data_IF_275154358790
#
_entry.id   IF_275154358790
#
_cell.length_a   1.000
_cell.length_b   1.000
_cell.length_c   1.000
_cell.angle_alpha   90.00
_cell.angle_beta   90.00
_cell.angle_gamma   90.00
#
_symmetry.space_group_name_H-M   'P 1'
#
loop_
_entity.id
_entity.type
_entity.pdbx_description
1 polymer ?
#
# COMPACT_ATOMS: atom_id res chain seq x y z
N UNK A 1 -16.27 -8.50 14.09
CA UNK A 1 -16.96 -7.09 13.11
C UNK A 1 -17.70 -7.12 12.22
N UNK A 2 -19.04 -6.85 11.84
CA UNK A 2 -20.33 -7.07 11.01
C UNK A 2 -20.06 -6.69 9.40
N UNK A 3 -19.33 -6.24 8.56
CA UNK A 3 -19.13 -6.14 7.54
C UNK A 3 -19.81 -6.22 6.02
N UNK A 4 -20.56 -5.34 5.42
CA UNK A 4 -21.53 -5.60 4.31
C UNK A 4 -20.77 -4.25 3.27
N UNK A 5 -20.99 -4.77 2.13
CA UNK A 5 -20.63 -4.10 0.85
C UNK A 5 -22.06 -3.92 0.75
N UNK A 6 -22.28 -2.21 0.39
CA UNK A 6 -23.31 -1.51 0.28
C UNK A 6 -22.84 -0.74 -1.73
N UNK A 7 -23.52 -1.54 -2.36
CA UNK A 7 -23.55 -0.68 -3.61
C UNK A 7 -24.68 -0.06 -4.03
N UNK A 8 -24.20 1.05 -4.18
CA UNK A 8 -25.89 2.07 -4.51
C UNK A 8 -25.44 2.62 -6.06
N UNK A 9 -27.03 2.40 -7.11
CA UNK A 9 -26.45 2.39 -8.41
C UNK A 9 -26.15 3.91 -8.80
N UNK A 10 -25.71 4.83 -7.77
CA UNK A 10 -25.29 6.47 -7.78
C UNK A 10 -24.43 6.62 -7.12
N UNK A 11 -23.17 6.05 -6.22
CA UNK A 11 -22.09 5.77 -5.76
C UNK A 11 -21.00 5.11 -6.07
N UNK A 12 -19.85 5.35 -5.95
CA UNK A 12 -18.77 4.26 -5.78
C UNK A 12 -19.06 3.76 -4.45
N UNK A 13 -18.35 2.28 -4.56
CA UNK A 13 -18.52 1.57 -3.52
C UNK A 13 -18.51 2.37 -2.13
N UNK A 14 -19.84 1.82 -1.47
CA UNK A 14 -19.73 2.29 0.21
C UNK A 14 -19.83 0.66 1.04
N UNK A 15 -19.25 0.78 2.01
CA UNK A 15 -18.94 0.13 3.20
C UNK A 15 -19.86 -0.01 4.78
N UNK A 16 -20.64 -1.01 4.86
CA UNK A 16 -21.31 -0.62 6.42
C UNK A 16 -21.31 -1.17 7.28
N UNK A 17 -21.22 -1.41 8.43
CA UNK A 17 -20.98 -2.42 9.62
C UNK A 17 -22.01 -1.70 10.74
N UNK A 18 -21.77 -2.65 11.50
CA UNK A 18 -22.26 -2.63 13.01
C UNK A 18 -21.51 -2.72 14.01
N UNK A 19 -21.09 -1.67 14.91
CA UNK A 19 -20.15 -1.73 15.90
C UNK A 19 -20.57 -1.64 17.25
N UNK A 20 -20.73 -1.87 18.58
CA UNK A 20 -21.35 -2.09 19.66
C UNK A 20 -22.66 -1.20 19.26
N UNK A 21 -23.75 -1.95 18.41
CA UNK A 21 -25.26 -1.76 18.10
C UNK A 21 -25.45 -0.47 17.42
N UNK A 22 -24.14 0.23 17.39
CA UNK A 22 -24.41 1.26 15.92
C UNK A 22 -23.55 1.44 14.71
N UNK A 23 -24.96 1.46 13.88
CA UNK A 23 -24.80 1.15 12.35
C UNK A 23 -23.51 2.60 11.55
N UNK A 24 -22.63 1.92 11.09
CA UNK A 24 -22.02 3.00 10.15
C UNK A 24 -22.21 3.13 8.96
N UNK A 25 -22.13 3.71 7.96
CA UNK A 25 -21.40 3.94 6.59
C UNK A 25 -20.00 4.59 6.41
N UNK A 26 -19.43 3.93 5.26
CA UNK A 26 -18.25 4.31 5.26
C UNK A 26 -18.05 4.35 3.13
N UNK A 27 -18.52 5.59 2.67
CA UNK A 27 -17.36 5.79 1.30
C UNK A 27 -16.27 6.35 1.13
N UNK A 28 -15.39 6.86 0.09
CA UNK A 28 -14.60 7.38 0.02
C UNK A 28 -14.38 9.17 0.06
N UNK A 29 -15.52 9.58 0.21
CA UNK A 29 -15.62 10.86 0.32
C UNK A 29 -15.73 10.99 2.14
N UNK A 30 -16.57 10.24 2.59
CA UNK A 30 -16.90 10.57 4.11
C UNK A 30 -15.21 10.02 4.69
N UNK A 31 -14.87 9.09 4.10
CA UNK A 31 -12.95 8.48 4.15
C UNK A 31 -12.22 10.06 4.20
N UNK A 32 -12.44 10.52 3.37
CA UNK A 32 -11.51 11.76 2.67
C UNK A 32 -12.13 12.70 4.01
N UNK A 33 -13.28 12.99 3.80
CA UNK A 33 -13.61 14.40 5.47
C UNK A 33 -13.04 13.83 6.22
N UNK A 34 -13.02 12.51 7.60
CA UNK A 34 -12.77 12.15 8.49
C UNK A 34 -10.38 12.61 8.26
N UNK A 35 -10.23 12.31 7.32
CA UNK A 35 -8.75 12.15 7.27
C UNK A 35 -8.69 13.80 6.80
N UNK A 36 -9.19 14.08 6.42
CA UNK A 36 -8.60 15.53 5.98
C UNK A 36 -8.05 15.58 4.78
N UNK A 37 -8.02 15.01 4.06
CA UNK A 37 -7.08 14.26 2.54
C UNK A 37 -8.37 14.47 1.51
N UNK A 38 -7.51 15.12 0.01
CA UNK A 38 -8.21 14.83 -1.32
C UNK A 38 -9.33 13.65 -1.65
N UNK A 39 -10.37 14.11 -2.28
CA UNK A 39 -10.81 13.07 -2.79
C UNK A 39 -10.99 13.18 -4.30
N UNK A 40 -9.45 13.19 -4.84
CA UNK A 40 -9.80 13.93 -6.44
C UNK A 40 -8.25 12.92 -6.89
N UNK A 41 -8.47 13.01 -7.74
CA UNK A 41 -7.44 11.69 -9.21
C UNK A 41 -8.08 10.97 -9.19
N UNK A 42 -6.82 9.66 -10.21
CA UNK A 42 -7.75 8.83 -11.14
C UNK A 42 -7.80 8.04 -9.58
N UNK A 43 -9.47 7.19 -10.05
CA UNK A 43 -10.20 6.63 -9.35
C UNK A 43 -10.73 5.11 -9.66
N UNK A 44 -9.71 4.61 -10.19
CA UNK A 44 -9.99 2.82 -11.20
C UNK A 44 -8.88 2.21 -10.86
N UNK A 45 -9.17 1.31 -9.78
CA UNK A 45 -8.06 0.47 -9.17
C UNK A 45 -8.51 -1.47 -9.33
N UNK A 46 -7.56 -1.90 -10.60
CA UNK A 46 -7.75 -3.01 -10.91
C UNK A 46 -6.42 -3.87 -10.53
N UNK A 47 -7.10 -4.76 -9.65
CA UNK A 47 -6.26 -5.91 -8.86
C UNK A 47 -5.37 -7.07 -9.95
N UNK A 48 -6.58 -7.70 -10.81
CA UNK A 48 -6.13 -8.82 -11.85
C UNK A 48 -5.58 -8.45 -13.03
N UNK A 49 -6.06 -7.04 -13.32
CA UNK A 49 -5.87 -6.64 -15.05
C UNK A 49 -4.66 -5.18 -14.95
N UNK A 50 -3.92 -4.79 -15.90
CA UNK A 50 -3.52 -3.87 -15.87
C UNK A 50 -4.66 -2.17 -16.17
N UNK A 51 -4.05 -1.62 -15.18
CA UNK A 51 -4.74 -0.51 -15.48
C UNK A 51 -5.03 0.02 -17.04
N UNK A 52 -6.05 0.77 -17.78
CA UNK A 52 -5.94 1.52 -19.13
C UNK A 52 -6.19 2.18 -18.62
N UNK A 53 -5.73 3.97 -18.38
CA UNK A 53 -5.43 5.15 -18.11
C UNK A 53 -4.76 5.70 -19.12
N UNK A 54 -5.74 7.23 -18.99
CA UNK A 54 -5.19 8.09 -20.08
C UNK A 54 -3.21 8.71 -19.80
N UNK A 55 -2.33 8.04 -20.49
CA UNK A 55 -0.89 8.18 -20.01
C UNK A 55 -0.61 7.32 -19.51
N UNK A 56 -1.07 6.31 -18.99
CA UNK A 56 -0.41 4.87 -18.71
C UNK A 56 0.01 4.17 -19.85
N UNK A 57 1.14 3.93 -19.82
CA UNK A 57 1.54 2.84 -20.99
C UNK A 57 2.85 1.98 -20.18
N UNK A 58 1.97 0.53 -19.89
CA UNK A 58 2.98 -0.47 -19.40
C UNK A 58 3.98 -0.85 -20.01
N UNK A 59 4.82 -0.71 -21.16
CA UNK A 59 6.30 -0.58 -21.03
C UNK A 59 6.78 1.04 -20.55
N UNK A 60 6.42 1.89 -20.27
CA UNK A 60 6.81 2.95 -19.84
C UNK A 60 7.06 2.74 -18.25
N UNK A 61 6.27 1.80 -17.60
CA UNK A 61 6.50 1.78 -16.36
C UNK A 61 7.28 0.31 -15.74
N UNK A 62 7.08 -0.47 -17.05
CA UNK A 62 8.56 -1.32 -17.01
C UNK A 62 9.83 -0.86 -17.14
N UNK A 63 10.08 0.00 -18.26
CA UNK A 63 10.88 0.82 -18.07
C UNK A 63 11.74 2.06 -17.36
N UNK A 64 10.67 2.09 -16.16
CA UNK A 64 11.15 3.40 -15.31
C UNK A 64 11.61 2.28 -14.07
N UNK A 65 10.74 1.39 -13.69
CA UNK A 65 11.13 0.08 -12.68
C UNK A 65 12.16 -0.95 -12.64
N UNK A 66 12.03 -0.90 -14.33
CA UNK A 66 13.39 -2.21 -14.61
C UNK A 66 14.24 -1.85 -15.95
N UNK A 67 14.51 -0.77 -15.47
CA UNK A 67 15.44 -0.02 -16.77
C UNK A 67 16.91 -1.11 -17.04
N UNK A 68 17.16 -2.18 -16.38
CA UNK A 68 18.46 -2.61 -16.49
C UNK A 68 17.49 -4.43 -17.49
N UNK A 69 16.51 -4.20 -17.40
CA UNK A 69 15.78 -5.69 -17.65
C UNK A 69 15.22 -5.53 -19.18
N UNK A 70 16.33 -5.58 -20.19
CA UNK A 70 16.02 -5.91 -21.58
C UNK A 70 14.71 -6.73 -22.05
N UNK A 71 14.16 -8.08 -21.31
CA UNK A 71 13.81 -8.96 -21.69
C UNK A 71 12.30 -8.63 -20.55
N UNK A 72 12.09 -7.58 -20.15
CA UNK A 72 10.80 -7.32 -19.06
C UNK A 72 9.71 -7.67 -20.11
N UNK A 73 8.56 -8.47 -19.60
CA UNK A 73 7.64 -7.85 -20.14
C UNK A 73 6.36 -8.30 -19.42
N UNK A 74 5.09 -7.51 -19.27
CA UNK A 74 3.72 -7.03 -19.17
C UNK A 74 3.60 -8.48 -18.11
N UNK A 75 3.51 -9.55 -18.47
CA UNK A 75 2.89 -11.03 -18.26
C UNK A 75 3.67 -11.93 -17.29
N UNK A 76 5.35 -11.10 -17.45
CA UNK A 76 6.08 -11.76 -16.14
C UNK A 76 6.02 -11.32 -15.12
N UNK A 77 6.16 -12.44 -14.23
CA UNK A 77 6.54 -11.72 -12.67
C UNK A 77 7.21 -10.91 -12.35
N UNK A 78 6.89 -9.76 -11.65
CA UNK A 78 7.69 -8.25 -11.39
C UNK A 78 8.44 -9.19 -10.14
N UNK A 79 9.66 -9.12 -9.91
CA UNK A 79 10.05 -9.41 -8.86
C UNK A 79 10.94 -7.93 -8.08
N UNK A 80 10.85 -7.99 -7.33
CA UNK A 80 11.43 -6.81 -6.31
C UNK A 80 12.81 -6.93 -5.96
N UNK A 81 13.38 -7.72 -6.17
CA UNK A 81 15.33 -8.02 -6.13
C UNK A 81 15.79 -7.29 -7.54
N UNK A 82 14.89 -7.04 -8.69
CA UNK A 82 15.68 -6.57 -9.66
C UNK A 82 14.98 -4.93 -9.57
N UNK A 83 14.93 -4.26 -9.01
CA UNK A 83 14.46 -3.23 -8.75
C UNK A 83 15.78 -2.33 -8.02
N UNK A 84 15.81 -1.33 -8.47
CA UNK A 84 16.76 -0.28 -7.59
C UNK A 84 15.99 0.24 -6.09
N UNK A 85 17.17 0.52 -5.83
CA UNK A 85 16.83 0.20 -3.97
C UNK A 85 15.93 1.51 -3.24
N UNK A 86 15.57 2.87 -4.33
CA UNK A 86 14.60 3.34 -3.79
C UNK A 86 13.51 2.86 -4.52
N UNK A 87 12.98 2.67 -5.34
CA UNK A 87 11.95 1.99 -5.66
C UNK A 87 11.80 0.86 -4.90
N UNK A 88 12.81 -0.32 -4.29
CA UNK A 88 12.56 -1.25 -3.23
C UNK A 88 12.11 -0.76 -1.97
N UNK A 89 12.50 0.33 -1.71
CA UNK A 89 12.25 1.16 -0.44
C UNK A 89 10.31 2.15 -0.99
N UNK A 90 10.24 2.36 -1.73
CA UNK A 90 8.83 2.61 -2.46
C UNK A 90 7.66 1.65 -2.50
N UNK A 91 8.21 0.31 -2.80
CA UNK A 91 7.66 -0.55 -3.08
C UNK A 91 7.23 -1.11 -1.60
N UNK A 92 8.30 -1.16 -0.63
CA UNK A 92 8.01 -1.48 1.04
C UNK A 92 7.06 -0.54 1.75
N UNK A 93 7.14 0.56 1.37
CA UNK A 93 5.83 1.61 1.82
C UNK A 93 4.44 1.62 1.21
N UNK A 94 4.25 1.16 -0.10
CA UNK A 94 2.90 1.03 -0.63
C UNK A 94 2.74 -0.81 0.32
N UNK A 95 3.49 -1.73 -0.05
CA UNK A 95 2.85 -2.89 0.93
C UNK A 95 2.32 -2.88 2.54
N UNK A 96 2.78 -1.70 3.50
CA UNK A 96 3.04 -2.12 4.60
C UNK A 96 1.83 -0.72 5.06
N UNK A 97 1.98 0.56 4.21
CA UNK A 97 0.87 1.72 4.72
C UNK A 97 -0.07 1.78 3.75
N UNK A 98 0.26 1.86 2.23
CA UNK A 98 -0.41 2.65 1.08
C UNK A 98 -2.02 1.55 0.73
N UNK A 99 -0.86 0.07 0.59
CA UNK A 99 -1.25 -0.90 0.22
C UNK A 99 -1.55 -1.95 1.21
N UNK A 100 -2.24 -2.19 2.85
CA UNK A 100 -1.54 -3.05 2.89
C UNK A 100 -1.93 -4.81 2.45
N UNK A 101 -0.57 -5.10 2.09
CA UNK A 101 -0.79 -6.81 1.94
C UNK A 101 -0.53 -7.81 2.55
N UNK A 102 -1.24 -9.05 3.02
CA UNK A 102 -0.46 -10.12 3.44
C UNK A 102 0.54 -11.03 2.49
N UNK A 103 0.73 -11.70 2.74
CA UNK A 103 2.21 -12.60 1.53
C UNK A 103 3.16 -12.02 1.82
N UNK A 104 4.50 -12.96 1.03
CA UNK A 104 5.71 -12.72 0.69
C UNK A 104 5.84 -11.50 -0.01
N UNK A 105 6.98 -10.73 -0.12
CA UNK A 105 7.07 -9.04 -0.77
C UNK A 105 8.70 -9.30 -1.40
N UNK A 106 8.40 -10.29 -2.32
CA UNK A 106 9.60 -11.35 -3.78
C UNK A 106 8.98 -10.34 -4.81
N UNK A 107 7.56 -10.14 -5.22
CA UNK A 107 7.28 -10.13 -6.10
C UNK A 107 6.30 -8.48 -5.98
N UNK A 108 6.25 -8.31 -6.88
CA UNK A 108 5.26 -6.70 -7.20
C UNK A 108 3.78 -7.27 -7.91
N UNK A 109 2.93 -6.82 -7.26
CA UNK A 109 1.87 -7.17 -7.87
C UNK A 109 1.38 -6.11 -8.98
N UNK A 110 0.21 -6.24 -10.04
CA UNK A 110 0.07 -5.09 -10.71
C UNK A 110 -0.37 -3.89 -10.51
N UNK A 111 -1.38 -3.54 -9.07
CA UNK A 111 -1.54 -2.94 -8.59
C UNK A 111 -0.57 -2.42 -7.86
N UNK A 112 0.20 -2.96 -7.44
CA UNK A 112 1.85 -2.22 -6.68
C UNK A 112 2.51 -1.51 -7.62
N UNK A 113 3.17 -2.18 -8.72
CA UNK A 113 3.59 -1.21 -9.87
C UNK A 113 2.82 -0.09 -10.21
N UNK A 114 1.71 -0.33 -10.12
CA UNK A 114 0.79 1.20 -10.95
C UNK A 114 0.82 2.17 -10.05
N UNK A 115 0.83 1.71 -8.55
CA UNK A 115 0.61 2.65 -7.43
C UNK A 115 2.32 3.51 -7.29
N UNK A 116 3.30 2.20 -7.62
CA UNK A 116 4.60 2.77 -7.96
C UNK A 116 5.05 4.00 -8.86
N UNK A 117 4.38 3.69 -9.91
CA UNK A 117 4.33 4.50 -11.02
C UNK A 117 3.50 6.12 -10.68
N UNK A 118 2.52 5.57 -9.91
CA UNK A 118 1.81 7.26 -9.95
C UNK A 118 2.96 8.14 -9.14
N UNK A 119 3.29 7.57 -8.07
CA UNK A 119 4.35 8.33 -7.05
C UNK A 119 5.51 8.73 -7.64
N UNK A 120 6.15 7.90 -8.83
CA UNK A 120 7.41 8.36 -9.84
C UNK A 120 7.29 9.57 -10.05
N UNK A 121 5.75 8.98 -10.95
CA UNK A 121 5.38 9.96 -12.16
C UNK A 121 4.68 11.11 -11.48
N UNK A 122 4.15 11.06 -10.28
CA UNK A 122 3.73 12.55 -10.15
C UNK A 122 2.22 12.38 -10.52
N UNK A 123 1.95 11.42 -10.70
CA UNK A 123 -0.02 11.55 -11.03
C UNK A 123 -0.87 11.03 -9.47
N UNK A 124 -1.63 12.10 -9.37
CA UNK A 124 -2.96 12.13 -8.28
C UNK A 124 -3.29 10.93 -8.34
N UNK A 125 -4.12 9.72 -7.66
CA UNK A 125 -4.71 9.31 -7.25
C UNK A 125 -5.96 8.96 -5.68
N UNK A 126 -6.73 8.96 -6.27
CA UNK A 126 -7.64 8.55 -4.77
C UNK A 126 -7.59 7.84 -4.12
N UNK A 127 -6.81 8.40 -2.96
CA UNK A 127 -6.13 7.43 -1.86
C UNK A 127 -7.11 7.03 -0.78
N UNK A 128 -8.64 7.93 -0.56
CA UNK A 128 -9.32 7.62 0.16
C UNK A 128 -10.33 6.02 -0.54
N UNK A 129 -10.17 6.24 -1.54
CA UNK A 129 -11.22 5.55 -2.66
C UNK A 129 -10.76 4.09 -2.09
N UNK A 130 -8.83 4.11 -2.79
CA UNK A 130 -7.84 3.02 -2.78
C UNK A 130 -8.31 2.13 -1.42
N UNK A 131 -8.05 2.57 0.00
CA UNK A 131 -8.26 2.42 0.98
C UNK A 131 -10.01 1.74 1.33
N UNK A 132 -10.78 1.75 0.81
CA UNK A 132 -11.83 1.11 0.72
C UNK A 132 -11.90 0.20 -0.17
N UNK A 133 -11.46 0.34 -1.49
CA UNK A 133 -11.43 -0.84 -2.31
C UNK A 133 -10.33 -2.21 -1.61
N UNK A 134 -9.52 -1.48 -0.88
CA UNK A 134 -8.46 -2.29 0.19
C UNK A 134 -9.29 -3.31 1.28
N UNK A 135 -9.86 -2.11 2.07
CA UNK A 135 -10.66 -2.92 2.99
C UNK A 135 -11.54 -3.88 2.06
N UNK A 136 -12.87 -3.84 1.28
CA UNK A 136 -13.66 -4.66 0.22
C UNK A 136 -12.63 -5.76 0.45
N UNK A 137 -11.74 -5.68 -0.21
CA UNK A 137 -11.19 -7.08 -1.17
C UNK A 137 -10.27 -7.98 0.50
N UNK A 138 -9.89 -7.34 1.29
CA UNK A 138 -9.65 -8.13 2.44
C UNK A 138 -10.91 -8.43 3.08
N UNK A 139 -11.73 -8.29 2.99
CA UNK A 139 -13.10 -8.77 4.02
C UNK A 139 -13.40 -10.22 3.73
N UNK A 140 -13.56 -10.63 2.11
CA UNK A 140 -13.61 -12.33 1.99
C UNK A 140 -12.36 -13.08 2.96
N UNK A 141 -11.41 -12.99 2.89
CA UNK A 141 -9.98 -13.80 3.43
C UNK A 141 -10.34 -14.11 5.08
N UNK A 142 -11.21 -15.10 5.20
CA UNK A 142 -11.29 -15.92 5.94
C UNK A 142 -10.71 -15.43 7.43
N UNK A 143 -9.16 -15.29 7.28
CA UNK A 143 -7.71 -15.04 8.51
C UNK A 143 -7.23 -14.12 8.31
N UNK A 144 -8.21 -13.11 7.37
CA UNK A 144 -7.56 -11.90 7.56
C UNK A 144 -8.01 -10.75 8.24
N UNK A 145 -6.85 -9.50 8.80
CA UNK A 145 -7.23 -8.36 9.70
C UNK A 145 -7.25 -7.22 8.83
N UNK A 146 -8.98 -6.72 9.37
CA UNK A 146 -8.79 -5.56 8.27
C UNK A 146 -7.76 -4.50 8.34
N UNK A 147 -7.35 -4.14 7.02
CA UNK A 147 -6.20 -3.07 6.70
C UNK A 147 -6.11 -1.89 7.66
N UNK A 148 -5.57 -0.86 7.86
CA UNK A 148 -5.80 0.65 8.55
C UNK A 148 -6.04 0.52 9.69
N UNK A 149 -5.99 -0.36 10.52
CA UNK A 149 -6.57 -0.41 12.05
C UNK A 149 -6.13 1.34 12.45
N UNK A 150 -5.09 1.98 12.45
CA UNK A 150 -5.28 3.51 12.97
C UNK A 150 -6.30 4.26 12.38
N UNK A 151 -6.67 4.05 11.41
CA UNK A 151 -7.54 4.45 10.61
C UNK A 151 -9.26 4.03 10.85
N UNK A 152 -9.28 3.20 10.99
CA UNK A 152 -10.52 2.21 11.82
C UNK A 152 -10.35 3.00 13.54
N UNK A 153 -9.95 3.47 13.93
CA UNK A 153 -9.96 4.32 15.18
C UNK A 153 -10.08 5.67 15.34
N UNK A 154 -9.89 6.44 14.02
CA UNK A 154 -10.55 7.31 13.80
C UNK A 154 -12.07 7.72 13.08
N UNK A 155 -12.10 6.53 12.03
CA UNK A 155 -13.43 6.27 11.70
C UNK A 155 -14.29 5.91 12.80
N UNK A 156 -14.01 5.22 13.77
CA UNK A 156 -15.02 4.87 14.98
C UNK A 156 -15.26 6.38 16.06
N UNK A 157 -14.23 6.92 16.16
CA UNK A 157 -14.05 8.20 16.96
C UNK A 157 -15.51 9.61 15.85
N UNK A 158 -15.53 8.90 14.43
CA UNK A 158 -16.16 9.56 13.85
C UNK A 158 -17.54 9.29 14.16
N UNK A 159 -18.13 8.00 14.16
CA UNK A 159 -19.14 7.34 14.60
C UNK A 159 -19.78 7.58 16.42
N UNK A 160 -18.69 8.08 16.76
CA UNK A 160 -18.71 8.33 18.38
C UNK A 160 -19.36 6.95 19.29
N UNK A 161 -18.45 5.63 18.53
CA UNK A 161 -18.25 4.68 18.72
C UNK A 161 -17.60 4.52 20.27
N UNK A 162 -17.95 4.25 21.05
CA UNK A 162 -17.76 4.09 22.61
C UNK A 162 -16.36 3.11 22.56
N UNK A 163 -15.10 3.86 22.62
CA UNK A 163 -13.56 3.17 22.41
C UNK A 163 -13.09 3.01 23.92
N UNK A 164 -13.81 3.31 25.56
CA UNK A 164 -13.64 3.19 26.77
C UNK A 164 -13.73 1.78 26.42
N UNK A 165 -12.01 1.23 27.44
CA UNK A 165 -12.08 -0.10 28.03
C UNK A 165 -11.53 -0.85 26.75
N UNK A 166 -11.48 -0.28 25.30
CA UNK A 166 -10.27 -0.84 24.69
C UNK A 166 -9.12 -0.78 24.55
N UNK A 167 -8.39 -2.11 24.41
CA UNK A 167 -6.85 -2.46 24.38
C UNK A 167 -5.97 -1.43 23.53
N UNK A 168 -5.63 -0.53 23.30
CA UNK A 168 -4.83 0.26 22.35
C UNK A 168 -3.33 -0.64 21.83
N UNK A 169 -3.08 -0.96 20.79
CA UNK A 169 -1.60 -1.13 20.83
C UNK A 169 -0.72 -0.49 20.39
N UNK A 170 0.40 -0.55 21.18
CA UNK A 170 1.72 0.65 21.00
C UNK A 170 1.96 0.13 19.99
N UNK A 171 2.84 1.14 18.90
CA UNK A 171 3.73 0.82 18.40
C UNK A 171 5.12 0.73 18.95
N UNK A 172 5.75 -0.55 18.47
CA UNK A 172 7.04 -1.38 18.41
C UNK A 172 8.02 -1.07 17.80
N UNK A 173 9.27 -1.01 18.16
CA UNK A 173 10.60 -1.07 17.46
C UNK A 173 10.33 -1.47 16.21
N UNK A 174 9.61 -2.57 16.05
CA UNK A 174 9.57 -3.67 14.51
C UNK A 174 8.78 -2.55 13.81
N UNK A 175 7.73 -2.03 14.19
CA UNK A 175 6.87 -0.75 13.51
C UNK A 175 7.53 0.07 12.63
N UNK A 176 8.61 0.33 13.17
CA UNK A 176 9.44 1.66 12.65
C UNK A 176 10.52 1.12 11.93
N UNK A 177 11.32 2.26 11.19
CA UNK A 177 12.35 1.72 10.59
C UNK A 177 13.84 2.31 11.18
N UNK A 178 14.14 1.12 11.68
CA UNK A 178 15.41 1.53 12.64
C UNK A 178 16.69 1.46 11.40
N UNK A 179 17.70 2.31 12.04
CA UNK A 179 18.89 2.70 11.26
C UNK A 179 19.30 1.14 10.84
N UNK A 180 19.03 0.28 11.74
CA UNK A 180 19.15 -1.66 11.16
C UNK A 180 18.47 -1.85 10.03
N UNK A 181 17.36 -1.57 9.54
CA UNK A 181 16.62 -1.83 9.03
C UNK A 181 16.96 -1.00 7.37
N UNK A 182 17.40 -0.06 7.19
CA UNK A 182 17.86 0.79 6.38
C UNK A 182 19.34 0.31 5.86
N UNK A 183 20.14 0.34 6.61
CA UNK A 183 21.55 -1.15 6.70
C UNK A 183 21.11 -1.90 6.06
N UNK A 184 20.29 -2.95 6.22
CA UNK A 184 19.98 -3.70 5.87
C UNK A 184 19.68 -3.84 4.03
N UNK A 185 18.70 -3.19 3.97
CA UNK A 185 18.25 -2.77 2.57
C UNK A 185 19.93 -1.51 1.13
N UNK A 186 20.38 -1.56 1.94
CA UNK A 186 21.66 -1.25 1.92
C UNK A 186 22.51 0.62 2.13
N UNK A 187 21.11 1.43 2.94
CA UNK A 187 21.11 2.31 3.26
C UNK A 187 21.99 2.54 4.48
N UNK A 188 23.33 3.48 4.42
CA UNK A 188 24.42 4.16 5.64
C UNK A 188 23.82 5.63 5.99
N UNK A 189 23.65 5.71 6.92
CA UNK A 189 24.05 7.22 7.46
C UNK A 189 25.46 7.24 7.41
N UNK A 190 25.65 8.51 6.42
CA UNK A 190 26.40 9.65 7.16
C UNK A 190 26.25 11.19 7.33
N UNK A 191 26.58 11.35 8.22
CA UNK A 191 26.15 12.74 9.07
C UNK A 191 24.61 12.48 9.41
N UNK A 192 24.48 13.42 8.48
CA UNK A 192 22.46 13.90 8.55
C UNK A 192 21.71 13.19 7.41
N UNK A 193 22.82 12.72 6.75
CA UNK A 193 22.29 12.15 5.37
C UNK A 193 22.38 10.82 4.94
N UNK A 194 21.48 10.21 4.64
CA UNK A 194 21.10 9.02 4.28
C UNK A 194 21.92 8.37 2.36
N UNK A 195 22.94 7.57 2.68
CA UNK A 195 23.55 7.33 1.21
C UNK A 195 23.63 5.75 1.14
N UNK A 196 23.48 5.62 -0.42
CA UNK A 196 23.01 4.13 -0.78
C UNK A 196 24.22 3.59 -1.11
N UNK A 197 24.83 2.46 -0.52
CA UNK A 197 25.74 1.98 -0.45
C UNK A 197 25.62 0.44 -0.82
N UNK A 198 25.54 0.06 -2.13
CA UNK A 198 25.54 -1.35 -2.96
C UNK A 198 26.33 -2.07 -2.40
N UNK A 199 25.85 -3.32 -1.82
CA UNK A 199 26.52 -4.16 -1.36
C UNK A 199 27.73 -4.75 -2.47
N UNK A 200 29.18 -4.52 -2.60
CA UNK A 200 29.79 -4.98 -3.22
C UNK A 200 29.13 -6.68 -3.13
N UNK A 201 28.73 -7.50 -4.24
CA UNK A 201 28.54 -8.85 -4.81
C UNK A 201 29.65 -9.35 -3.59
N UNK A 202 29.04 -10.02 -2.44
CA UNK A 202 29.48 -11.25 -2.34
C UNK A 202 29.89 -12.34 -3.02
N UNK A 203 30.94 -12.14 -4.01
CA UNK A 203 31.27 -12.92 -4.58
C UNK A 203 32.42 -13.44 -3.83
N UNK A 204 32.51 -14.86 -3.11
CA UNK A 204 33.76 -15.75 -2.55
C UNK A 204 33.23 -15.79 -1.19
N UNK A 205 32.43 -16.51 -0.75
CA UNK A 205 32.62 -17.45 0.19
C UNK A 205 33.83 -18.67 0.02
N UNK A 206 35.27 -18.14 0.09
CA UNK A 206 35.53 -19.50 0.08
C UNK A 206 35.71 -20.44 1.15
N UNK A 207 34.73 -21.51 1.38
CA UNK A 207 34.86 -22.32 2.09
C UNK A 207 36.12 -22.79 2.20
N UNK A 208 36.73 -22.34 3.51
CA UNK A 208 38.32 -23.22 4.46
C UNK A 208 37.64 -24.04 4.54
#
# INVERSE_FOLDING_TARGET
MNLRIVSSPHEEFALSSSVKGQRMFLDARILASILSIPHTGLCIFEYKKWLEVEGFHLNDILSILYPNEPNIHPNMSLCTNKLFVNHRLLHHLIVHQLLPTGGGYAKLTRMQAFLMWCIISKVDFCYPLLMVHTMVHAFPQKKSVLPFGCILTKIFRHYEINLEGEIGTKLKKEDTYSESNLNRMGWKKQDVSWIYCPRSDQSQRIDR
#
